data_IF_202435709686
#
_entry.id   IF_202435709686
#
_cell.length_a   1.000
_cell.length_b   1.000
_cell.length_c   1.000
_cell.angle_alpha   90.00
_cell.angle_beta   90.00
_cell.angle_gamma   90.00
#
_symmetry.space_group_name_H-M   'P 1'
#
loop_
_entity.id
_entity.type
_entity.pdbx_description
1 polymer ?
#
# COMPACT_ATOMS: atom_id res chain seq x y z
N UNK A 1 18.42 -10.09 6.84
CA UNK A 1 17.13 -9.31 6.42
C UNK A 1 16.15 -8.67 7.66
N UNK A 2 16.00 -7.27 7.79
CA UNK A 2 15.24 -6.75 8.15
C UNK A 2 13.50 -6.97 8.33
N UNK A 3 12.81 -8.01 8.77
CA UNK A 3 11.27 -8.44 8.47
C UNK A 3 10.67 -7.30 9.37
N UNK A 4 9.49 -7.42 8.59
CA UNK A 4 8.39 -6.35 8.91
C UNK A 4 8.18 -6.67 10.77
N UNK A 5 7.87 -5.72 11.23
CA UNK A 5 7.85 -5.64 12.44
C UNK A 5 7.03 -4.43 13.14
N UNK A 6 6.00 -4.55 13.97
CA UNK A 6 5.53 -3.45 15.08
C UNK A 6 5.84 -2.93 16.12
N UNK A 7 6.39 -2.15 16.28
CA UNK A 7 6.96 -1.33 17.63
C UNK A 7 6.37 -1.08 18.89
N UNK A 8 5.24 -1.00 18.43
CA UNK A 8 3.90 -0.27 19.48
C UNK A 8 3.80 -1.51 20.08
N UNK A 9 3.34 -1.36 21.32
CA UNK A 9 2.56 -2.02 22.13
C UNK A 9 0.76 -2.44 21.64
N UNK A 10 0.26 -3.74 21.67
CA UNK A 10 -1.36 -3.71 20.84
C UNK A 10 -1.89 -2.42 21.21
N UNK A 11 -3.01 -2.07 20.52
CA UNK A 11 -4.30 -1.69 20.88
C UNK A 11 -5.03 -2.27 21.71
N UNK A 12 -5.33 -2.27 23.08
CA UNK A 12 -6.33 -3.09 23.32
C UNK A 12 -7.98 -3.64 23.48
N UNK A 13 -8.11 -2.48 23.19
CA UNK A 13 -9.55 -1.85 23.34
C UNK A 13 -10.55 -0.49 22.21
N UNK A 14 -11.66 -0.72 22.07
CA UNK A 14 -11.78 0.76 21.70
C UNK A 14 -11.62 1.66 22.09
N UNK A 15 -11.75 1.88 24.16
CA UNK A 15 -11.20 3.65 24.37
C UNK A 15 -9.92 3.69 24.12
N UNK A 16 -9.12 2.47 23.85
CA UNK A 16 -7.35 2.89 23.64
C UNK A 16 -7.48 3.63 22.34
N UNK A 17 -8.08 2.65 21.67
CA UNK A 17 -8.38 3.54 19.83
C UNK A 17 -8.49 4.37 19.95
N UNK A 18 -10.04 5.00 20.55
CA UNK A 18 -10.31 6.25 20.79
C UNK A 18 -9.43 7.40 20.72
N UNK A 19 -8.49 7.24 22.28
CA UNK A 19 -7.86 8.14 22.67
C UNK A 19 -6.40 8.01 21.91
N UNK A 20 -5.84 6.80 21.29
CA UNK A 20 -4.77 7.14 20.02
C UNK A 20 -5.33 7.88 18.86
N UNK A 21 -6.49 8.10 18.89
CA UNK A 21 -6.83 8.60 17.43
C UNK A 21 -7.50 10.45 17.57
N UNK A 22 -7.37 10.33 19.08
CA UNK A 22 -7.66 11.45 19.42
C UNK A 22 -8.97 12.19 18.93
N UNK A 23 -10.02 11.34 19.25
CA UNK A 23 -11.52 11.13 19.26
C UNK A 23 -11.92 10.83 20.20
N UNK A 24 -13.41 10.72 20.72
CA UNK A 24 -14.33 9.91 21.65
C UNK A 24 -14.35 8.29 20.91
N UNK A 25 -14.79 7.55 21.66
CA UNK A 25 -15.54 6.14 21.62
C UNK A 25 -16.44 6.27 20.67
N UNK A 26 -17.54 6.84 21.11
CA UNK A 26 -18.50 7.53 20.10
C UNK A 26 -18.61 8.30 18.72
N UNK A 27 -17.89 8.83 18.74
CA UNK A 27 -17.19 9.36 17.22
C UNK A 27 -16.49 8.26 16.27
N UNK A 28 -15.68 7.65 16.90
CA UNK A 28 -15.01 6.34 16.52
C UNK A 28 -16.35 5.27 16.29
N UNK A 29 -17.12 4.95 16.75
CA UNK A 29 -18.14 3.97 16.50
C UNK A 29 -19.04 4.31 15.66
N UNK A 30 -19.43 5.60 15.67
CA UNK A 30 -20.63 6.07 14.93
C UNK A 30 -19.78 6.50 13.33
N UNK A 31 -18.89 6.45 13.17
CA UNK A 31 -18.01 6.57 12.09
C UNK A 31 -17.47 5.50 11.10
N UNK A 32 -17.19 4.63 11.95
CA UNK A 32 -16.93 2.94 11.53
C UNK A 32 -18.04 2.70 11.16
N UNK A 33 -19.20 2.82 11.79
CA UNK A 33 -20.03 1.99 11.13
C UNK A 33 -21.03 2.65 10.08
N UNK A 34 -20.56 4.02 9.84
CA UNK A 34 -21.17 4.97 8.49
C UNK A 34 -20.02 5.05 7.78
N UNK A 35 -18.88 4.24 7.52
CA UNK A 35 -17.26 4.46 7.17
C UNK A 35 -18.06 4.70 5.50
N UNK A 36 -18.60 3.74 5.34
CA UNK A 36 -19.01 3.53 3.69
C UNK A 36 -19.67 5.33 3.14
N UNK A 37 -20.33 5.91 3.64
CA UNK A 37 -20.69 7.09 3.49
C UNK A 37 -19.90 8.34 3.43
N UNK A 38 -18.82 8.26 3.83
CA UNK A 38 -17.71 9.32 3.78
C UNK A 38 -17.04 8.62 2.56
N UNK A 39 -16.92 7.93 1.67
CA UNK A 39 -15.87 7.72 0.91
C UNK A 39 -16.94 8.13 -0.39
N UNK A 40 -16.56 8.98 -1.27
CA UNK A 40 -17.13 10.43 -2.40
C UNK A 40 -16.26 9.33 -3.71
N UNK A 41 -17.12 9.10 -4.57
CA UNK A 41 -16.37 8.51 -5.76
C UNK A 41 -15.77 9.77 -6.44
N UNK A 42 -14.68 9.60 -7.30
CA UNK A 42 -14.19 10.38 -8.10
C UNK A 42 -14.71 10.80 -9.42
N UNK A 43 -14.62 11.48 -10.50
CA UNK A 43 -14.19 11.12 -11.61
C UNK A 43 -13.78 10.12 -12.24
N UNK A 44 -14.10 9.11 -12.57
CA UNK A 44 -13.55 8.10 -13.25
C UNK A 44 -12.70 8.21 -14.01
N UNK A 45 -11.26 7.63 -14.28
CA UNK A 45 -10.64 7.73 -15.23
C UNK A 45 -10.14 6.23 -16.20
N UNK A 46 -10.51 6.81 -17.46
CA UNK A 46 -10.01 5.61 -18.41
C UNK A 46 -9.04 5.62 -18.94
N UNK A 47 -8.29 4.42 -19.02
CA UNK A 47 -7.16 4.26 -19.23
C UNK A 47 -7.13 4.25 -20.69
N UNK A 48 -5.92 4.83 -21.53
CA UNK A 48 -5.70 4.11 -22.81
C UNK A 48 -6.10 2.40 -23.45
N UNK A 49 -6.25 1.71 -22.23
CA UNK A 49 -6.61 0.12 -23.06
C UNK A 49 -8.56 0.21 -22.61
N UNK A 50 -8.71 1.11 -22.85
CA UNK A 50 -10.50 1.35 -22.06
C UNK A 50 -10.43 0.80 -21.18
N UNK A 51 -9.85 0.62 -20.26
CA UNK A 51 -10.09 0.07 -18.57
C UNK A 51 -10.74 1.26 -17.89
N UNK A 52 -11.64 0.79 -17.51
CA UNK A 52 -11.91 2.57 -16.13
C UNK A 52 -11.42 2.26 -14.91
N UNK A 53 -10.83 3.31 -14.65
CA UNK A 53 -10.28 3.24 -13.02
C UNK A 53 -11.05 3.77 -12.30
N UNK A 54 -11.81 3.71 -11.04
CA UNK A 54 -12.83 3.86 -10.21
C UNK A 54 -11.65 4.61 -8.64
N UNK A 55 -11.91 5.88 -8.62
CA UNK A 55 -11.22 6.31 -6.74
C UNK A 55 -12.14 6.86 -5.77
N UNK A 56 -11.47 6.77 -5.18
CA UNK A 56 -12.94 7.50 -4.10
C UNK A 56 -11.48 8.40 -3.29
N UNK A 57 -12.03 10.01 -3.03
CA UNK A 57 -12.02 10.70 -1.97
C UNK A 57 -12.51 10.74 -0.26
N UNK A 58 -12.01 10.34 0.52
CA UNK A 58 -12.35 10.48 2.14
C UNK A 58 -12.77 11.57 2.15
N UNK A 59 -14.19 11.98 2.98
CA UNK A 59 -14.79 13.53 3.60
C UNK A 59 -14.41 12.96 4.97
N UNK A 60 -14.35 14.29 5.72
CA UNK A 60 -14.76 14.20 7.34
C UNK A 60 -15.88 13.45 7.66
N UNK A 61 -15.69 13.05 8.99
CA UNK A 61 -14.93 12.92 9.81
C UNK A 61 -13.98 11.84 9.34
N UNK A 62 -14.02 10.60 8.72
CA UNK A 62 -13.05 9.53 8.29
C UNK A 62 -11.48 9.57 7.48
N UNK A 63 -11.88 11.20 6.61
CA UNK A 63 -10.63 11.59 6.66
C UNK A 63 -9.95 11.83 7.51
N UNK A 64 -10.30 12.83 8.47
CA UNK A 64 -8.83 12.99 9.76
C UNK A 64 -8.46 11.62 10.59
N UNK A 65 -9.69 10.37 11.08
CA UNK A 65 -9.60 9.34 11.72
C UNK A 65 -8.37 8.72 10.78
N UNK A 66 -8.40 8.27 9.27
CA UNK A 66 -7.49 7.65 8.06
C UNK A 66 -6.08 8.31 8.54
N UNK A 67 -6.09 9.95 8.85
CA UNK A 67 -4.78 9.94 9.30
C UNK A 67 -4.20 10.01 10.20
N UNK A 68 -5.23 9.61 11.63
CA UNK A 68 -4.25 9.37 12.69
C UNK A 68 -4.13 7.92 12.63
N UNK A 69 -4.60 6.74 11.88
CA UNK A 69 -4.49 5.82 12.09
C UNK A 69 -3.19 5.66 10.85
N UNK A 70 -2.49 6.28 9.87
CA UNK A 70 -1.43 6.02 9.34
C UNK A 70 -0.32 6.71 10.71
N UNK A 71 -0.78 8.15 11.17
CA UNK A 71 0.50 8.92 11.90
C UNK A 71 0.68 8.20 13.16
N UNK A 72 -0.09 7.25 13.99
CA UNK A 72 -0.65 6.67 15.63
C UNK A 72 0.09 5.15 15.62
N UNK A 73 -0.92 4.71 14.46
CA UNK A 73 -0.82 2.87 14.37
C UNK A 73 0.45 2.58 13.09
N UNK A 74 0.44 3.18 11.68
CA UNK A 74 0.86 2.86 10.96
C UNK A 74 2.51 3.30 10.78
N UNK A 75 3.01 3.93 11.39
CA UNK A 75 3.90 4.94 11.39
C UNK A 75 5.13 4.26 12.81
N UNK A 76 4.17 3.17 13.67
CA UNK A 76 5.02 2.13 14.57
C UNK A 76 5.64 0.79 13.50
N UNK A 77 5.24 1.07 12.14
CA UNK A 77 5.45 -0.24 11.39
C UNK A 77 7.39 0.01 10.93
N UNK A 78 8.12 -1.05 11.03
CA UNK A 78 9.01 -1.27 10.56
C UNK A 78 9.32 -1.87 8.77
N UNK A 79 9.53 -1.21 7.87
CA UNK A 79 9.21 -1.87 6.72
C UNK A 79 10.63 -2.24 6.32
N UNK A 80 10.59 -3.98 5.71
CA UNK A 80 11.89 -3.53 4.89
C UNK A 80 12.33 -3.41 3.80
N UNK A 81 13.58 -3.29 3.42
CA UNK A 81 14.37 -2.70 2.33
C UNK A 81 13.90 -3.01 1.21
N UNK A 82 13.43 -4.26 0.79
CA UNK A 82 13.35 -4.76 -0.45
C UNK A 82 11.61 -4.25 -0.73
N UNK A 83 10.86 -3.32 0.36
CA UNK A 83 9.37 -2.30 -0.20
C UNK A 83 10.08 -1.48 -0.47
N UNK A 84 9.35 -0.73 -1.45
CA UNK A 84 10.02 0.55 -2.04
C UNK A 84 9.02 1.25 -2.56
N UNK A 85 7.49 0.34 -2.39
CA UNK A 85 5.83 1.26 -2.83
C UNK A 85 5.65 2.11 -1.67
N UNK A 86 5.13 3.54 -1.45
CA UNK A 86 3.91 4.04 -0.80
C UNK A 86 4.52 4.16 0.93
N UNK A 87 5.91 4.05 1.27
CA UNK A 87 6.16 3.69 2.36
C UNK A 87 7.44 5.37 2.76
N UNK A 88 6.78 5.98 4.16
CA UNK A 88 7.41 7.22 4.45
C UNK A 88 8.66 6.28 5.45
N UNK A 89 9.56 6.74 5.18
CA UNK A 89 10.94 5.98 6.03
C UNK A 89 12.11 6.98 6.06
N UNK A 90 12.27 7.68 7.59
CA UNK A 90 13.19 8.56 7.51
C UNK A 90 14.80 8.38 7.38
N UNK A 91 14.63 7.01 7.88
CA UNK A 91 16.28 6.65 7.83
C UNK A 91 16.47 5.81 6.29
N UNK A 92 15.82 5.37 6.11
CA UNK A 92 15.05 4.35 4.41
C UNK A 92 14.55 5.36 3.76
N UNK A 93 15.13 6.39 3.24
CA UNK A 93 13.77 6.74 2.45
C UNK A 93 13.60 6.38 1.08
N UNK A 94 12.40 6.30 0.58
CA UNK A 94 12.33 5.50 -0.74
C UNK A 94 11.90 6.78 -1.30
N UNK A 95 11.88 6.32 -2.49
CA UNK A 95 11.42 6.77 -3.79
C UNK A 95 11.69 6.08 -5.19
N UNK A 96 10.97 6.31 -6.26
CA UNK A 96 11.54 6.00 -7.39
C UNK A 96 12.52 5.69 -8.19
N UNK A 97 13.34 6.97 -7.68
CA UNK A 97 14.95 6.78 -8.55
C UNK A 97 15.68 5.74 -7.41
N UNK A 98 15.46 6.15 -6.23
CA UNK A 98 16.54 5.15 -6.16
C UNK A 98 15.78 3.83 -5.66
N UNK A 99 14.71 3.36 -5.47
CA UNK A 99 14.39 1.80 -6.80
C UNK A 99 14.87 1.32 -7.95
N UNK A 100 14.36 2.41 -8.80
CA UNK A 100 15.33 1.88 -10.19
C UNK A 100 16.52 2.19 -10.29
N UNK A 101 17.57 2.37 -9.25
CA UNK A 101 19.02 2.28 -9.13
C UNK A 101 19.37 1.04 -8.48
N UNK A 102 18.30 0.42 -7.15
CA UNK A 102 18.08 -0.79 -6.82
C UNK A 102 18.24 -1.81 -8.24
N UNK A 103 17.41 -1.55 -9.13
CA UNK A 103 17.04 -2.41 -10.01
C UNK A 103 18.35 -1.99 -11.32
N UNK A 104 19.22 -1.27 -11.83
CA UNK A 104 19.96 -0.59 -12.50
C UNK A 104 21.42 -1.32 -13.00
N UNK A 105 21.29 -2.41 -12.06
CA UNK A 105 22.65 -3.10 -11.88
C UNK A 105 22.00 -4.43 -13.20
N UNK A 106 20.94 -4.61 -12.46
CA UNK A 106 20.40 -6.64 -13.49
C UNK A 106 19.82 -6.59 -14.81
N UNK A 107 20.51 -7.50 -15.37
CA UNK A 107 20.60 -7.89 -16.96
C UNK A 107 19.48 -7.90 -17.01
N UNK A 108 18.33 -8.96 -16.55
CA UNK A 108 17.14 -9.04 -16.22
C UNK A 108 16.09 -8.44 -15.18
N UNK A 109 14.85 -7.80 -15.14
CA UNK A 109 13.76 -7.50 -15.21
C UNK A 109 12.80 -8.23 -15.00
N UNK A 110 12.22 -8.44 -13.94
CA UNK A 110 11.02 -9.57 -13.62
C UNK A 110 10.40 -8.72 -13.38
N UNK A 111 8.79 -8.01 -14.47
CA UNK A 111 7.42 -7.54 -13.74
C UNK A 111 6.53 -8.06 -13.83
N UNK A 112 5.90 -8.30 -12.58
CA UNK A 112 4.37 -8.76 -12.35
C UNK A 112 3.41 -7.64 -11.89
N UNK A 113 2.47 -7.67 -12.13
CA UNK A 113 1.36 -6.81 -11.62
C UNK A 113 0.14 -7.36 -11.54
N UNK A 114 -0.37 -7.27 -10.40
CA UNK A 114 -1.70 -7.23 -10.16
C UNK A 114 -2.81 -6.56 -10.24
N UNK A 115 -3.51 -7.22 -11.59
CA UNK A 115 -4.70 -6.88 -11.98
C UNK A 115 -5.69 -6.47 -10.86
N UNK A 116 -5.76 -5.07 -10.50
CA UNK A 116 -7.13 -4.52 -9.53
C UNK A 116 -7.06 -4.68 -8.49
N UNK A 117 -5.66 -4.48 -7.93
CA UNK A 117 -4.85 -5.02 -6.62
C UNK A 117 -5.71 -4.17 -5.28
N UNK A 118 -6.37 -3.06 -5.37
CA UNK A 118 -6.77 -2.86 -4.40
C UNK A 118 -8.61 -3.00 -4.42
N UNK A 119 -9.30 -3.55 -5.36
CA UNK A 119 -10.40 -3.55 -5.62
C UNK A 119 -10.09 -5.40 -5.63
N UNK A 120 -9.56 -6.09 -5.61
CA UNK A 120 -9.35 -7.28 -5.00
C UNK A 120 -9.07 -7.67 -3.71
N UNK A 121 -8.24 -6.51 -2.75
CA UNK A 121 -7.68 -6.95 -1.13
C UNK A 121 -8.89 -6.78 -0.86
N UNK A 122 -9.89 -7.91 -0.49
CA UNK A 122 -11.00 -7.95 0.56
C UNK A 122 -11.32 -7.55 1.63
N UNK A 123 -11.71 -7.54 2.49
CA UNK A 123 -11.66 -6.82 3.97
C UNK A 123 -11.14 -7.98 5.18
N UNK A 124 -11.47 -8.87 4.46
CA UNK A 124 -10.94 -10.35 5.43
C UNK A 124 -9.25 -10.59 5.41
N UNK A 125 -8.91 -9.85 4.28
CA UNK A 125 -7.32 -10.08 4.71
C UNK A 125 -6.89 -8.87 5.54
N UNK A 126 -7.43 -7.56 5.09
CA UNK A 126 -7.14 -6.58 6.02
C UNK A 126 -7.73 -6.61 7.66
N UNK A 127 -8.69 -7.48 7.73
CA UNK A 127 -9.04 -7.77 9.66
C UNK A 127 -7.92 -8.55 9.59
N UNK A 128 -7.67 -9.58 9.12
CA UNK A 128 -6.42 -10.31 9.22
C UNK A 128 -4.97 -9.73 9.71
N UNK A 129 -4.96 -8.74 8.86
CA UNK A 129 -4.04 -8.34 8.86
C UNK A 129 -3.94 -6.96 10.37
N UNK A 130 -4.71 -6.38 10.54
CA UNK A 130 -4.89 -5.72 12.00
C UNK A 130 -5.22 -6.92 13.19
N UNK A 131 -5.58 -8.02 13.20
CA UNK A 131 -5.93 -9.01 14.31
C UNK A 131 -4.46 -9.80 14.28
N UNK A 132 -3.74 -10.43 13.52
CA UNK A 132 -2.42 -11.20 13.38
C UNK A 132 -1.02 -10.27 13.12
N UNK A 133 -0.81 -9.38 12.50
CA UNK A 133 0.38 -8.82 12.06
C UNK A 133 0.55 -7.91 13.59
N UNK A 134 -0.43 -6.74 13.65
CA UNK A 134 -0.71 -5.64 14.98
C UNK A 134 -1.00 -6.31 16.06
N UNK A 135 -1.40 -7.79 16.23
CA UNK A 135 -2.21 -7.90 17.53
C UNK A 135 -3.20 -7.39 18.04
N UNK A 136 -4.16 -6.77 17.40
CA UNK A 136 -5.02 -5.90 17.96
C UNK A 136 -5.91 -6.91 18.23
N UNK A 137 -6.90 -7.07 19.35
CA UNK A 137 -8.13 -7.53 19.51
C UNK A 137 -9.53 -7.88 18.48
N UNK A 138 -9.94 -8.52 18.17
CA UNK A 138 -11.24 -9.37 17.10
C UNK A 138 -12.02 -7.54 17.08
N UNK A 139 -12.72 -6.76 18.10
CA UNK A 139 -13.42 -5.98 17.93
C UNK A 139 -12.62 -4.19 17.12
N UNK A 140 -11.35 -4.13 18.08
CA UNK A 140 -10.54 -3.19 17.30
C UNK A 140 -9.98 -3.85 16.15
N UNK A 141 -9.65 -4.80 15.37
CA UNK A 141 -9.42 -5.11 14.36
C UNK A 141 -11.02 -4.73 13.02
N UNK A 142 -11.81 -5.12 13.69
CA UNK A 142 -12.89 -5.00 12.53
C UNK A 142 -13.89 -3.44 12.80
N UNK A 143 -13.01 -2.33 13.81
CA UNK A 143 -13.59 -1.46 13.63
C UNK A 143 -12.34 -0.90 12.51
N UNK A 144 -11.13 -0.78 12.66
CA UNK A 144 -10.12 -0.90 12.08
C UNK A 144 -10.62 -0.85 10.18
N UNK A 145 -11.02 -1.80 10.28
CA UNK A 145 -11.57 -2.91 9.29
C UNK A 145 -12.67 -1.80 8.20
N UNK A 146 -13.35 -1.35 9.12
CA UNK A 146 -14.79 -0.37 8.71
C UNK A 146 -14.22 0.81 8.35
N UNK A 147 -13.39 1.23 9.18
CA UNK A 147 -12.59 3.07 8.53
C UNK A 147 -11.69 2.39 7.18
N UNK A 148 -10.70 1.54 7.08
CA UNK A 148 -10.08 1.39 6.07
C UNK A 148 -10.51 0.35 5.15
N UNK A 149 -11.70 -0.09 5.03
CA UNK A 149 -11.84 -0.46 3.68
C UNK A 149 -13.92 0.42 3.54
N UNK A 150 -14.35 0.26 1.94
CA UNK A 150 -15.22 0.38 1.20
C UNK A 150 -15.80 -0.83 0.19
N UNK A 151 -17.12 -1.19 0.72
CA UNK A 151 -17.72 -2.33 0.09
C UNK A 151 -17.06 -3.36 0.41
N UNK A 152 -16.44 -4.14 1.08
CA UNK A 152 -15.42 -5.34 1.54
C UNK A 152 -14.29 -5.15 0.49
N UNK A 153 -13.79 -3.85 0.03
CA UNK A 153 -12.44 -3.94 -0.26
C UNK A 153 -11.69 -2.63 -0.15
N UNK A 154 -10.25 -2.69 -0.61
CA UNK A 154 -9.51 -1.74 -0.25
C UNK A 154 -9.89 -0.43 -1.29
N UNK A 155 -10.24 0.84 -1.16
CA UNK A 155 -10.59 1.89 -2.21
C UNK A 155 -9.39 1.92 -2.44
N UNK A 156 -9.55 3.02 -3.79
CA UNK A 156 -8.54 3.24 -4.28
C UNK A 156 -8.24 4.99 -4.18
N UNK A 157 -7.60 5.76 -3.80
CA UNK A 157 -7.57 6.92 -2.94
C UNK A 157 -7.75 7.42 -1.94
N UNK A 158 -7.60 6.27 -0.46
CA UNK A 158 -7.68 6.73 0.39
C UNK A 158 -6.14 6.85 0.73
N UNK A 159 -5.96 7.14 1.43
CA UNK A 159 -5.00 7.48 2.57
C UNK A 159 -3.99 6.55 2.91
N UNK A 160 -4.91 5.78 3.82
CA UNK A 160 -4.47 4.76 4.63
C UNK A 160 -4.65 3.71 3.41
N UNK A 161 -5.09 3.35 2.75
CA UNK A 161 -4.98 2.35 1.48
C UNK A 161 -3.78 1.80 0.87
N UNK A 162 -2.45 2.58 0.70
CA UNK A 162 -1.18 2.13 0.62
C UNK A 162 -0.21 1.45 1.68
N UNK A 163 -0.27 1.75 2.77
CA UNK A 163 -0.10 1.47 3.96
C UNK A 163 -0.86 -0.40 3.97
N UNK A 164 -2.25 -0.38 3.84
CA UNK A 164 -3.07 -1.49 3.57
C UNK A 164 -2.39 -2.35 2.95
N UNK A 165 -2.31 -2.29 1.84
CA UNK A 165 -1.99 -2.58 0.67
C UNK A 165 -0.39 -3.59 0.63
N UNK A 166 0.28 -2.80 1.46
CA UNK A 166 1.55 -3.29 1.62
C UNK A 166 1.65 -3.96 3.03
N UNK A 167 0.66 -4.11 3.51
CA UNK A 167 0.24 -4.70 5.09
C UNK A 167 -0.28 -6.10 4.79
N UNK A 168 -0.74 -5.99 3.80
CA UNK A 168 -2.06 -7.10 4.26
C UNK A 168 -1.24 -8.55 3.57
N UNK A 169 0.53 -8.51 2.91
CA UNK A 169 0.58 -9.45 2.95
C UNK A 169 2.06 -10.11 3.55
N UNK A 170 2.01 -9.19 4.90
CA UNK A 170 2.75 -9.80 5.67
C UNK A 170 3.37 -10.96 5.96
N UNK A 171 2.50 -12.06 5.64
CA UNK A 171 3.17 -13.30 5.72
C UNK A 171 3.72 -14.14 5.10
N UNK A 172 2.96 -13.97 3.25
CA UNK A 172 3.50 -14.17 2.07
C UNK A 172 4.70 -13.91 1.74
N UNK A 173 4.89 -12.35 1.60
CA UNK A 173 5.85 -11.28 0.77
C UNK A 173 7.37 -11.86 1.44
N UNK A 174 7.72 -12.44 2.89
CA UNK A 174 9.09 -12.65 3.20
C UNK A 174 9.19 -13.81 2.59
N UNK A 175 8.49 -14.28 2.66
CA UNK A 175 9.01 -16.11 2.02
C UNK A 175 9.09 -16.18 0.59
N UNK A 176 8.29 -15.18 -0.28
CA UNK A 176 8.62 -15.05 -1.73
C UNK A 176 10.10 -13.97 -2.47
N UNK A 177 10.40 -13.62 -1.28
CA UNK A 177 11.27 -12.52 -1.46
C UNK A 177 12.60 -13.15 -1.03
N UNK A 178 12.35 -14.14 -0.21
CA UNK A 178 13.73 -15.44 0.20
C UNK A 178 13.66 -16.32 -1.30
N UNK A 179 12.62 -16.80 -1.71
CA UNK A 179 12.63 -17.95 -2.87
C UNK A 179 13.60 -17.06 -4.17
N UNK A 180 13.13 -15.74 -4.09
CA UNK A 180 13.51 -15.10 -5.67
C UNK A 180 14.85 -14.39 -5.33
N UNK A 181 15.57 -14.28 -3.99
CA UNK A 181 17.04 -13.90 -3.75
C UNK A 181 17.64 -15.16 -3.83
N UNK A 182 17.27 -16.28 -3.32
CA UNK A 182 17.92 -18.19 -3.74
C UNK A 182 18.16 -17.99 -5.26
N UNK A 183 17.28 -17.70 -6.06
CA UNK A 183 17.36 -17.59 -7.17
C UNK A 183 17.69 -16.72 -8.01
N UNK A 184 18.59 -15.78 -7.65
CA UNK A 184 19.45 -14.72 -8.09
C UNK A 184 18.75 -13.49 -8.16
N UNK A 185 17.42 -13.54 -8.10
CA UNK A 185 16.98 -12.09 -8.55
C UNK A 185 17.27 -11.25 -7.22
N UNK A 186 16.83 -9.95 -7.72
CA UNK A 186 17.01 -8.52 -6.66
C UNK A 186 15.94 -8.12 -6.83
N UNK A 187 15.01 -8.15 -5.81
CA UNK A 187 13.98 -7.60 -6.27
C UNK A 187 13.09 -6.23 -5.26
N UNK A 188 12.71 -5.40 -5.87
CA UNK A 188 11.70 -4.24 -5.12
C UNK A 188 10.19 -4.76 -5.22
N UNK A 189 10.03 -5.14 -4.14
CA UNK A 189 8.19 -5.31 -4.07
C UNK A 189 7.68 -4.03 -4.05
N UNK A 190 7.05 -3.45 -4.72
CA UNK A 190 6.15 -2.04 -4.60
C UNK A 190 4.76 -2.45 -5.04
N UNK A 191 3.97 -2.54 -3.82
CA UNK A 191 2.53 -3.49 -3.71
C UNK A 191 1.63 -2.61 -4.47
N UNK A 192 1.95 -1.77 -5.50
CA UNK A 192 0.76 -0.94 -6.40
C UNK A 192 1.07 -0.50 -7.79
N UNK A 193 1.97 -0.85 -8.50
CA UNK A 193 2.71 -0.05 -9.66
C UNK A 193 3.57 0.37 -9.37
N UNK A 194 4.84 1.06 -10.40
CA UNK A 194 4.57 1.87 -11.16
C UNK A 194 3.55 3.18 -10.76
N UNK A 195 3.86 3.66 -9.69
CA UNK A 195 3.17 4.75 -8.94
C UNK A 195 2.98 6.29 -9.78
N UNK A 196 3.04 5.84 -10.87
CA UNK A 196 3.66 6.98 -11.98
C UNK A 196 4.72 7.28 -11.72
N UNK A 197 5.98 7.33 -13.06
CA UNK A 197 6.31 8.24 -13.40
C UNK A 197 5.68 9.54 -12.84
N UNK A 198 5.73 10.16 -11.67
CA UNK A 198 4.57 11.58 -11.05
C UNK A 198 3.42 11.52 -11.03
N UNK A 199 2.89 11.23 -9.42
CA UNK A 199 2.06 12.02 -8.91
C UNK A 199 2.88 13.03 -8.17
N UNK A 200 3.22 14.12 -8.65
CA UNK A 200 4.01 15.12 -8.51
C UNK A 200 5.24 15.92 -9.13
N UNK A 201 5.36 14.88 -10.21
CA UNK A 201 6.24 15.61 -11.44
C UNK A 201 5.55 16.53 -12.25
N UNK A 202 5.72 17.68 -12.50
CA UNK A 202 5.20 18.43 -13.60
C UNK A 202 5.40 17.35 -14.84
N UNK A 203 4.55 17.42 -15.87
CA UNK A 203 4.35 16.96 -17.12
C UNK A 203 5.70 17.08 -17.79
N UNK A 204 6.28 17.90 -17.97
CA UNK A 204 7.58 18.25 -18.40
C UNK A 204 9.02 17.33 -18.00
N UNK A 205 8.80 16.55 -16.65
CA UNK A 205 9.87 16.54 -16.30
C UNK A 205 9.81 14.66 -16.74
N UNK A 206 8.60 14.19 -16.70
CA UNK A 206 8.01 12.62 -17.33
C UNK A 206 8.94 12.06 -18.23
N UNK A 207 8.84 13.03 -19.20
CA UNK A 207 9.79 12.16 -20.74
C UNK A 207 11.57 12.49 -20.30
N UNK A 208 11.77 13.28 -19.41
CA UNK A 208 13.31 13.00 -19.08
C UNK A 208 13.48 11.38 -18.53
N UNK A 209 13.07 11.63 -16.89
CA UNK A 209 12.74 10.08 -16.52
C UNK A 209 13.20 8.76 -17.05
N UNK A 210 12.20 9.16 -18.24
CA UNK A 210 11.84 7.83 -19.13
C UNK A 210 12.83 7.57 -20.03
N UNK A 211 13.38 9.05 -20.75
CA UNK A 211 14.79 8.65 -21.42
C UNK A 211 15.82 8.56 -20.66
N UNK A 212 16.22 8.83 -19.22
CA UNK A 212 17.01 8.82 -18.58
C UNK A 212 17.11 6.66 -18.26
N UNK A 213 16.15 6.41 -17.98
CA UNK A 213 15.80 4.93 -17.61
C UNK A 213 15.94 4.17 -18.79
N UNK A 214 15.84 4.54 -20.47
CA UNK A 214 15.98 4.39 -21.27
C UNK A 214 17.08 3.94 -21.70
N UNK A 215 18.17 5.63 -21.25
CA UNK A 215 19.77 5.33 -22.07
C UNK A 215 20.52 4.12 -20.85
N UNK A 216 20.11 4.36 -19.53
CA UNK A 216 20.32 3.00 -18.68
C UNK A 216 20.11 1.24 -19.31
N UNK A 217 18.98 1.38 -20.17
CA UNK A 217 18.69 -0.23 -20.31
C UNK A 217 19.45 -0.52 -21.66
N UNK A 218 19.98 0.19 -22.22
CA UNK A 218 20.58 0.18 -23.62
C UNK A 218 21.46 -1.63 -23.70
N UNK A 219 20.64 -2.64 -24.23
CA UNK A 219 21.44 -4.19 -23.79
C UNK A 219 20.85 -5.14 -22.72
N UNK A 220 20.03 -4.85 -21.76
CA UNK A 220 19.42 -5.39 -21.08
C UNK A 220 17.98 -5.99 -21.48
N UNK A 221 17.66 -7.29 -21.08
CA UNK A 221 16.52 -8.38 -21.85
C UNK A 221 15.71 -7.73 -20.25
N UNK A 222 14.19 -7.49 -20.54
CA UNK A 222 13.16 -7.38 -19.75
C UNK A 222 12.60 -8.46 -19.92
N UNK A 223 12.31 -9.58 -18.77
CA UNK A 223 11.35 -10.40 -19.23
C UNK A 223 10.04 -10.03 -18.07
N UNK A 224 9.05 -9.57 -19.34
CA UNK A 224 7.69 -9.21 -18.85
C UNK A 224 7.03 -10.75 -18.47
N UNK A 225 6.84 -11.02 -17.25
CA UNK A 225 6.04 -12.18 -17.21
C UNK A 225 4.21 -11.70 -16.85
N UNK A 226 3.61 -12.29 -17.87
CA UNK A 226 2.39 -11.93 -17.94
C UNK A 226 1.51 -12.16 -16.62
N UNK A 227 0.55 -11.12 -16.09
CA UNK A 227 -0.50 -11.13 -15.46
C UNK A 227 -0.63 -12.39 -14.45
N UNK A 228 -0.59 -12.96 -13.42
CA UNK A 228 -1.26 -14.13 -12.61
C UNK A 228 -2.88 -13.58 -12.41
N UNK A 229 -3.70 -13.35 -13.55
CA UNK A 229 -5.06 -14.11 -13.59
C UNK A 229 -5.55 -15.00 -12.93
N UNK A 230 -5.70 -15.34 -11.21
CA UNK A 230 -6.25 -15.86 -10.42
C UNK A 230 -7.53 -16.47 -10.36
N UNK A 231 -7.72 -17.51 -10.94
CA UNK A 231 -9.22 -17.97 -10.78
C UNK A 231 -10.01 -17.91 -9.74
#
# INVERSE_FOLDING_TARGET
MKQLSYRYKPIGSIASLALALGVTEKELEDTAKNARNYYKPNKPIIKPNGKTRQTYRVIEPLHKIQDGILEKIVSGVDFPEYLQGSIKDVELPRDYIRDAVIHAANNILLKEDISRFFSSTRRELVKKMWKFFFRFPENVAEVLTQLTTYNDFVPEGASTSPAVANLVFWKHEPSLEYELRQKGYIEGWTSQEWFRAGVGLDPKKRNQSIDWFRSGLKGRTVLLAQTVEEA
#
